data_IF_526142270682
#
_entry.id   IF_526142270682
#
_cell.length_a   1.000
_cell.length_b   1.000
_cell.length_c   1.000
_cell.angle_alpha   90.00
_cell.angle_beta   90.00
_cell.angle_gamma   90.00
#
_symmetry.space_group_name_H-M   'P 1'
#
loop_
_entity.id
_entity.type
_entity.pdbx_description
1 polymer ?
#
# COMPACT_ATOMS: atom_id res chain seq x y z
N UNK A 1 -8.95 8.66 -3.34
CA UNK A 1 -10.25 7.88 -2.44
C UNK A 1 -10.56 7.76 -1.05
N UNK A 2 -11.67 8.37 -0.37
CA UNK A 2 -11.71 7.90 0.93
C UNK A 2 -12.65 6.39 1.34
N UNK A 3 -11.89 5.75 2.17
CA UNK A 3 -12.09 4.26 2.32
C UNK A 3 -13.04 4.26 3.95
N UNK A 4 -13.97 4.05 4.08
CA UNK A 4 -14.84 3.38 5.34
C UNK A 4 -14.03 2.69 6.29
N UNK A 5 -14.50 2.58 7.41
CA UNK A 5 -13.47 1.84 8.65
C UNK A 5 -13.51 0.55 8.09
N UNK A 6 -15.17 -0.41 7.92
CA UNK A 6 -15.26 -1.19 7.48
C UNK A 6 -14.53 -1.49 6.18
N UNK A 7 -14.37 -1.04 5.35
CA UNK A 7 -13.84 -1.02 4.04
C UNK A 7 -12.09 -1.29 3.93
N UNK A 8 -11.34 -0.53 4.87
CA UNK A 8 -10.27 -1.34 5.43
C UNK A 8 -9.88 -2.50 5.83
N UNK A 9 -10.98 -2.94 7.07
CA UNK A 9 -11.14 -4.02 7.74
C UNK A 9 -11.26 -5.08 6.83
N UNK A 10 -12.16 -4.81 5.74
CA UNK A 10 -12.40 -6.13 4.76
C UNK A 10 -10.60 -6.24 3.54
N UNK A 11 -9.99 -4.92 3.64
CA UNK A 11 -9.16 -4.87 2.55
C UNK A 11 -7.86 -5.25 3.75
N UNK A 12 -7.69 -5.31 4.59
CA UNK A 12 -6.68 -5.93 5.93
C UNK A 12 -6.62 -7.35 5.96
N UNK A 13 -8.42 -7.77 6.18
CA UNK A 13 -8.71 -9.68 5.86
C UNK A 13 -7.78 -10.46 4.20
N UNK A 14 -8.24 -9.57 3.47
CA UNK A 14 -7.61 -9.74 2.46
C UNK A 14 -6.50 -10.25 2.17
N UNK A 15 -5.54 -8.75 2.67
CA UNK A 15 -3.78 -8.17 2.82
C UNK A 15 -3.33 -9.24 3.80
N UNK A 16 -3.98 -10.00 4.31
CA UNK A 16 -3.05 -10.97 5.33
C UNK A 16 -2.48 -11.92 4.85
N UNK A 17 -2.74 -12.79 4.12
CA UNK A 17 -2.33 -13.39 3.48
C UNK A 17 -0.98 -13.20 2.22
N UNK A 18 -1.50 -12.21 1.54
CA UNK A 18 -0.49 -11.64 0.97
C UNK A 18 1.11 -11.60 1.58
N UNK A 19 1.65 -12.11 0.17
CA UNK A 19 3.48 -11.55 0.58
C UNK A 19 3.74 -10.28 0.25
N UNK A 20 4.84 -9.64 0.70
CA UNK A 20 5.02 -8.36 0.30
C UNK A 20 5.74 -8.54 -1.30
N UNK A 21 4.99 -7.66 -2.19
CA UNK A 21 5.66 -7.68 -3.81
C UNK A 21 6.78 -6.73 -3.84
N UNK A 22 6.52 -5.30 -3.09
CA UNK A 22 8.04 -4.64 -3.14
C UNK A 22 8.63 -4.29 -2.17
N UNK A 23 9.96 -4.28 -1.89
CA UNK A 23 10.75 -4.39 -0.54
C UNK A 23 11.95 -3.13 -1.04
N UNK A 24 11.87 -2.46 -0.29
CA UNK A 24 12.70 -0.89 -0.25
C UNK A 24 14.01 -1.47 0.14
N UNK A 25 14.97 -1.16 -0.07
CA UNK A 25 16.56 -1.69 -0.06
C UNK A 25 17.19 -0.63 1.37
N UNK A 26 18.42 -0.57 1.43
CA UNK A 26 19.05 0.48 1.96
C UNK A 26 19.01 1.76 1.68
N UNK A 27 18.94 1.98 0.16
CA UNK A 27 18.77 3.01 -0.74
C UNK A 27 16.99 3.85 -0.45
N UNK A 28 16.23 3.28 0.06
CA UNK A 28 15.18 4.09 0.41
C UNK A 28 14.12 3.35 -0.67
N UNK A 29 13.49 4.83 -0.87
CA UNK A 29 12.24 5.22 -1.81
C UNK A 29 12.70 6.01 -3.25
N UNK A 30 13.53 5.10 -4.36
CA UNK A 30 14.07 5.81 -5.31
C UNK A 30 12.63 5.87 -6.28
N UNK A 31 12.89 7.16 -7.54
CA UNK A 31 11.93 6.58 -8.18
C UNK A 31 11.80 5.22 -9.11
N UNK A 32 12.81 4.79 -9.44
CA UNK A 32 12.56 3.04 -9.82
C UNK A 32 11.87 2.35 -8.72
N UNK A 33 12.09 2.25 -7.75
CA UNK A 33 10.86 1.37 -6.40
C UNK A 33 9.72 1.98 -6.90
N UNK A 34 9.29 3.71 -7.08
CA UNK A 34 8.26 4.46 -6.62
C UNK A 34 7.37 3.93 -8.10
N UNK A 35 7.98 3.54 -9.30
CA UNK A 35 7.42 3.02 -10.27
C UNK A 35 6.97 1.22 -10.40
N UNK A 36 7.78 0.74 -9.68
CA UNK A 36 7.44 -0.80 -8.91
C UNK A 36 6.55 -0.42 -8.34
N UNK A 37 5.87 0.51 -7.37
CA UNK A 37 5.08 0.16 -6.33
C UNK A 37 3.14 0.44 -7.53
N UNK A 38 3.90 1.77 -8.52
CA UNK A 38 2.78 2.37 -9.33
C UNK A 38 2.45 1.14 -10.02
N UNK A 39 3.00 0.18 -11.02
CA UNK A 39 2.71 -1.19 -11.36
C UNK A 39 2.25 -1.96 -10.74
N UNK A 40 2.71 -2.21 -9.30
CA UNK A 40 1.94 -3.22 -8.75
C UNK A 40 0.31 -2.62 -7.91
N UNK A 41 0.37 -1.87 -7.89
CA UNK A 41 -1.08 -1.43 -7.55
C UNK A 41 -1.87 -1.13 -8.63
N UNK A 42 -1.47 -0.91 -10.26
CA UNK A 42 -2.67 -0.86 -11.04
C UNK A 42 -2.75 -2.46 -11.41
N UNK A 43 -1.72 -3.28 -11.22
CA UNK A 43 -2.01 -5.43 -11.69
C UNK A 43 -2.71 -5.51 -10.48
N UNK A 44 -2.66 -5.08 -9.07
CA UNK A 44 -3.24 -6.10 -7.87
C UNK A 44 -4.01 -5.17 -7.49
N UNK A 45 -4.36 -4.12 -6.88
CA UNK A 45 -5.16 -3.05 -6.41
C UNK A 45 -4.71 -2.90 -4.73
N UNK A 46 -4.19 -4.43 -4.60
CA UNK A 46 -4.02 -4.51 -3.24
C UNK A 46 -2.47 -4.68 -2.84
N UNK A 47 -2.07 -4.31 -2.68
CA UNK A 47 -0.37 -5.18 -2.09
C UNK A 47 -0.02 -4.11 -0.53
N UNK A 48 1.12 -5.42 -0.39
CA UNK A 48 1.90 -4.99 0.00
C UNK A 48 3.59 -4.60 0.17
N UNK A 49 4.46 -3.33 0.73
CA UNK A 49 5.32 -2.73 0.40
C UNK A 49 6.13 -2.94 1.92
N UNK A 50 7.48 -3.92 1.87
CA UNK A 50 8.25 -3.95 2.76
C UNK A 50 9.09 -2.41 3.25
N UNK A 51 9.12 -1.99 4.07
CA UNK A 51 9.93 -0.42 4.12
C UNK A 51 11.06 -0.65 5.65
N UNK A 52 12.31 -1.10 4.93
CA UNK A 52 13.22 -1.64 5.69
C UNK A 52 13.36 -0.30 6.54
N UNK A 53 13.43 0.81 7.05
CA UNK A 53 13.82 1.37 8.04
C UNK A 53 13.61 1.08 9.44
N UNK A 54 14.68 1.25 10.29
CA UNK A 54 14.64 1.37 11.88
C UNK A 54 14.22 2.63 12.38
N UNK A 55 14.25 3.53 11.60
CA UNK A 55 13.64 4.71 12.12
C UNK A 55 12.42 5.35 11.74
N UNK A 56 11.06 5.16 13.08
CA UNK A 56 9.69 5.72 12.14
C UNK A 56 9.80 7.23 12.04
N UNK A 57 10.47 7.78 12.08
CA UNK A 57 9.71 9.51 11.59
C UNK A 57 10.49 9.45 9.87
N UNK A 58 11.35 8.40 9.85
CA UNK A 58 12.04 8.27 7.76
C UNK A 58 10.41 7.03 7.58
N UNK A 59 10.76 6.67 8.46
CA UNK A 59 9.46 5.36 8.32
C UNK A 59 7.67 6.15 7.14
N UNK A 60 7.65 6.98 8.47
CA UNK A 60 6.75 8.16 7.79
C UNK A 60 6.54 8.87 6.73
N UNK A 61 7.77 9.34 6.86
CA UNK A 61 7.88 10.10 5.91
C UNK A 61 7.44 9.41 4.67
N UNK A 62 9.17 8.16 3.84
CA UNK A 62 8.69 7.57 3.05
C UNK A 62 6.85 7.03 2.49
N UNK A 63 6.21 6.53 3.82
CA UNK A 63 4.59 6.35 3.86
C UNK A 63 3.95 7.11 3.08
N UNK A 64 4.19 8.21 3.45
CA UNK A 64 3.30 9.77 3.02
C UNK A 64 4.09 10.51 1.51
N UNK A 65 5.31 10.03 1.57
CA UNK A 65 5.11 9.93 -0.37
C UNK A 65 4.84 8.83 -0.79
N UNK A 66 5.14 8.07 -0.61
CA UNK A 66 4.74 6.64 -1.51
C UNK A 66 2.81 7.11 -1.62
N UNK A 67 1.87 7.44 -0.62
CA UNK A 67 0.91 8.33 -0.73
C UNK A 67 0.60 8.80 -1.82
N UNK A 68 0.95 10.43 -1.64
CA UNK A 68 1.41 11.43 -2.38
C UNK A 68 1.74 11.06 -4.28
N UNK A 69 2.87 10.20 -4.04
CA UNK A 69 2.52 9.57 -5.30
C UNK A 69 2.20 8.78 -6.03
N UNK A 70 1.11 7.85 -5.22
CA UNK A 70 0.55 6.91 -6.39
C UNK A 70 -0.73 7.20 -6.15
N UNK A 71 -1.23 8.03 -5.02
CA UNK A 71 -2.56 8.42 -5.01
C UNK A 71 -3.44 7.21 -4.64
N UNK A 72 -2.26 6.06 -3.84
CA UNK A 72 -2.93 4.87 -2.94
C UNK A 72 -3.65 5.18 -1.72
N UNK A 73 -4.28 4.80 -1.24
CA UNK A 73 -4.57 4.48 0.49
C UNK A 73 -4.06 3.81 1.25
N UNK A 74 -3.55 4.31 2.39
CA UNK A 74 -3.01 3.46 3.49
C UNK A 74 -4.26 2.79 4.03
N UNK A 75 -4.32 1.49 3.36
CA UNK A 75 -4.94 0.53 4.66
C UNK A 75 -4.62 0.30 5.88
N UNK A 76 -2.96 -0.33 5.99
CA UNK A 76 -2.65 -0.48 7.20
C UNK A 76 -1.14 -0.19 7.44
N UNK A 77 -0.33 -0.37 8.20
CA UNK A 77 1.47 -0.04 8.30
C UNK A 77 1.28 -1.09 9.72
N UNK A 78 1.73 -2.46 9.57
CA UNK A 78 2.41 -2.90 10.68
C UNK A 78 4.15 -3.67 10.51
N UNK A 79 4.38 -2.70 11.56
CA UNK A 79 6.27 -3.25 11.97
C UNK A 79 6.58 -2.07 10.71
N UNK A 80 7.12 -2.95 9.47
CA UNK A 80 7.81 -2.75 8.42
C UNK A 80 6.66 -3.22 7.29
N UNK A 81 5.58 -3.74 7.47
CA UNK A 81 4.64 -3.85 5.97
C UNK A 81 4.12 -2.54 6.15
N UNK A 82 4.18 -1.97 5.25
CA UNK A 82 2.67 -1.41 4.55
C UNK A 82 1.49 -2.05 3.52
N UNK A 83 0.34 -1.73 3.73
CA UNK A 83 -0.53 -2.20 3.00
C UNK A 83 -1.26 -0.68 2.41
N UNK A 84 -1.04 -1.02 0.85
CA UNK A 84 -1.69 -0.23 0.41
C UNK A 84 -2.86 -0.56 -1.39
N UNK A 85 -3.58 0.34 -1.12
CA UNK A 85 -5.06 -0.32 -2.10
C UNK A 85 -5.35 1.09 -2.93
N UNK A 86 -5.09 1.12 -4.05
CA UNK A 86 -5.83 1.50 -5.31
C UNK A 86 -6.59 1.26 -6.05
N UNK A 87 -7.83 1.39 -6.43
CA UNK A 87 -8.76 0.76 -7.67
C UNK A 87 -8.37 0.62 -8.67
N UNK A 88 -8.37 0.15 -9.62
CA UNK A 88 -8.33 -0.07 -10.59
C UNK A 88 -9.33 0.15 -11.62
N UNK A 89 -9.26 0.39 -12.97
CA UNK A 89 -10.47 0.61 -13.62
C UNK A 89 -11.39 -0.86 -14.03
N UNK A 90 -10.44 -2.01 -13.75
CA UNK A 90 -10.97 -2.86 -14.13
C UNK A 90 -11.78 -3.87 -12.61
N UNK A 91 -11.60 -3.09 -11.42
CA UNK A 91 -12.01 -3.17 -10.43
C UNK A 91 -12.31 -4.76 -9.98
N UNK A 92 -10.34 -5.26 -9.46
CA UNK A 92 -10.35 -6.48 -9.55
C UNK A 92 -11.06 -6.92 -7.81
N UNK A 93 -10.95 -6.04 -6.85
CA UNK A 93 -11.34 -6.40 -5.43
C UNK A 93 -12.63 -5.80 -5.19
N UNK A 94 -13.64 -6.48 -4.93
CA UNK A 94 -14.67 -6.18 -5.00
C UNK A 94 -15.18 -5.35 -3.43
N UNK A 95 -14.97 -4.11 -3.34
CA UNK A 95 -15.26 -3.55 -1.87
C UNK A 95 -16.33 -3.51 -1.60
N UNK A 96 -16.82 -3.75 -0.20
CA UNK A 96 -18.09 -4.10 -0.24
C UNK A 96 -19.45 -2.07 0.20
N UNK A 97 -20.20 -2.12 -0.61
CA UNK A 97 -21.06 -0.59 -0.32
C UNK A 97 -20.81 -0.50 1.41
N UNK A 98 -20.57 0.60 1.39
CA UNK A 98 -21.07 1.21 2.80
C UNK A 98 -22.51 1.36 2.75
N UNK A 99 -22.29 1.02 4.18
CA UNK A 99 -23.57 0.83 4.90
C UNK A 99 -24.21 1.74 5.84
#
# INVERSE_FOLDING_TARGET
MNLTTKQKQHLKGLAHDLKPVVMLGANGLTEGVLAEIDNALTYHELIKVKVASGDRELKNAIVDAIIRETQAVKVQLIGHVLVLFRQSEEMKIAIPKAK
#
